data_IF_961117952058
#
_entry.id   IF_961117952058
#
_cell.length_a   1.000
_cell.length_b   1.000
_cell.length_c   1.000
_cell.angle_alpha   90.00
_cell.angle_beta   90.00
_cell.angle_gamma   90.00
#
_symmetry.space_group_name_H-M   'P 1'
#
loop_
_entity.id
_entity.type
_entity.pdbx_description
1 polymer ?
#
# COMPACT_ATOMS: atom_id res chain seq x y z
N UNK A 1 19.03 -26.80 7.43
CA UNK A 1 18.41 -25.13 7.62
C UNK A 1 18.25 -24.72 6.11
N UNK A 2 17.09 -24.96 5.92
CA UNK A 2 15.98 -24.37 4.53
C UNK A 2 16.05 -22.59 4.90
N UNK A 3 16.89 -22.15 4.74
CA UNK A 3 16.56 -20.66 4.41
C UNK A 3 15.55 -20.39 3.60
N UNK A 4 14.13 -20.23 3.98
CA UNK A 4 13.14 -19.46 2.99
C UNK A 4 13.58 -17.78 2.29
N UNK A 5 14.27 -17.54 1.60
CA UNK A 5 14.94 -16.47 0.94
C UNK A 5 13.35 -16.01 0.93
N UNK A 6 13.54 -14.67 1.14
CA UNK A 6 12.29 -13.81 0.73
C UNK A 6 12.55 -12.99 0.00
N UNK A 7 11.09 -13.25 -1.38
CA UNK A 7 11.74 -12.51 -2.98
C UNK A 7 12.26 -11.08 -2.79
N UNK A 8 12.23 -10.41 -1.53
CA UNK A 8 11.93 -9.15 -0.88
C UNK A 8 13.56 -8.85 -0.71
N UNK A 9 14.41 -9.77 -0.12
CA UNK A 9 15.87 -9.94 0.28
C UNK A 9 16.56 -9.95 -1.15
N UNK A 10 15.93 -9.96 -2.19
CA UNK A 10 16.75 -10.42 -3.46
C UNK A 10 17.17 -9.04 -3.89
N UNK A 11 18.16 -8.63 -4.69
CA UNK A 11 18.10 -7.86 -5.59
C UNK A 11 17.12 -7.47 -6.55
N UNK A 12 16.70 -6.05 -5.95
CA UNK A 12 15.36 -5.54 -6.78
C UNK A 12 14.21 -6.46 -6.53
N UNK A 13 13.81 -7.56 -5.03
CA UNK A 13 13.23 -8.01 -4.67
C UNK A 13 11.80 -6.68 -4.37
N UNK A 14 12.09 -5.60 -3.74
CA UNK A 14 11.49 -4.40 -4.18
C UNK A 14 10.17 -4.39 -5.15
N UNK A 15 10.59 -4.75 -6.00
CA UNK A 15 10.36 -3.90 -7.73
C UNK A 15 9.35 -5.34 -8.10
N UNK A 16 9.83 -6.59 -7.25
CA UNK A 16 9.31 -7.87 -7.62
C UNK A 16 7.93 -7.36 -6.77
N UNK A 17 7.84 -7.38 -5.47
CA UNK A 17 6.81 -7.10 -4.84
C UNK A 17 5.92 -5.87 -5.40
N UNK A 18 6.66 -4.73 -5.83
CA UNK A 18 5.61 -3.74 -6.29
C UNK A 18 4.94 -4.28 -7.75
N UNK A 19 5.88 -5.01 -8.49
CA UNK A 19 4.91 -5.41 -8.97
C UNK A 19 3.53 -6.52 -9.67
N UNK A 20 3.61 -7.15 -8.50
CA UNK A 20 3.26 -8.00 -7.73
C UNK A 20 1.50 -7.36 -7.56
N UNK A 21 2.12 -6.26 -6.63
CA UNK A 21 0.64 -5.52 -5.75
C UNK A 21 0.23 -4.83 -7.16
N UNK A 22 1.18 -4.35 -8.50
CA UNK A 22 -0.01 -3.72 -9.29
C UNK A 22 -0.33 -4.62 -10.21
N UNK A 23 0.07 -5.80 -10.28
CA UNK A 23 -0.56 -6.87 -11.07
C UNK A 23 -2.15 -7.24 -10.08
N UNK A 24 -2.02 -7.26 -8.92
CA UNK A 24 -3.07 -7.73 -7.59
C UNK A 24 -3.72 -6.55 -8.32
N UNK A 25 -3.69 -5.48 -8.14
CA UNK A 25 -4.81 -3.78 -8.45
C UNK A 25 -5.29 -3.66 -9.84
N UNK A 26 -4.82 -4.37 -10.74
CA UNK A 26 -5.63 -4.52 -11.72
C UNK A 26 -6.51 -5.69 -12.05
N UNK A 27 -6.73 -6.38 -10.98
CA UNK A 27 -7.92 -6.92 -11.36
C UNK A 27 -8.67 -7.24 -9.88
N UNK A 28 -8.41 -5.93 -8.95
CA UNK A 28 -9.46 -4.93 -8.31
C UNK A 28 -10.80 -4.11 -9.31
N UNK A 29 -11.61 -4.13 -8.33
CA UNK A 29 -12.86 -2.97 -9.26
C UNK A 29 -11.79 -1.41 -9.16
N UNK A 30 -12.38 -0.62 -10.30
CA UNK A 30 -11.71 0.48 -10.54
C UNK A 30 -12.33 1.34 -9.20
N UNK A 31 -11.55 2.38 -8.74
CA UNK A 31 -12.41 3.19 -7.65
C UNK A 31 -13.24 4.25 -8.18
N UNK A 32 -13.09 4.39 -8.95
CA UNK A 32 -13.99 5.41 -9.57
C UNK A 32 -14.41 5.32 -11.47
N UNK A 33 -15.56 5.00 -11.66
CA UNK A 33 -15.63 5.33 -13.08
C UNK A 33 -15.55 6.75 -13.62
N UNK A 34 -14.68 6.84 -14.79
CA UNK A 34 -14.88 7.84 -14.78
C UNK A 34 -15.78 8.29 -15.93
N UNK A 35 -17.33 8.72 -15.85
CA UNK A 35 -17.52 9.38 -16.66
C UNK A 35 -17.26 10.37 -17.26
N UNK A 36 -16.92 10.55 -18.46
CA UNK A 36 -16.60 11.24 -19.68
C UNK A 36 -17.45 12.58 -19.34
N UNK A 37 -16.70 13.54 -18.80
CA UNK A 37 -16.74 15.37 -18.62
C UNK A 37 -17.19 15.92 -17.26
N UNK A 38 -17.12 15.13 -15.74
CA UNK A 38 -17.23 15.92 -14.59
C UNK A 38 -16.26 15.49 -13.83
N UNK A 39 -15.06 16.51 -13.46
CA UNK A 39 -14.08 15.92 -12.76
C UNK A 39 -14.28 17.16 -11.62
N UNK A 40 -15.21 16.19 -10.44
CA UNK A 40 -15.46 17.14 -9.13
C UNK A 40 -14.24 16.25 -8.34
N UNK A 41 -13.75 17.08 -7.40
CA UNK A 41 -12.52 17.07 -6.42
C UNK A 41 -12.57 16.16 -5.53
N UNK A 42 -13.75 15.44 -5.75
CA UNK A 42 -14.25 14.72 -4.65
C UNK A 42 -13.56 13.40 -4.88
N UNK A 43 -13.50 12.83 -6.27
CA UNK A 43 -12.94 11.61 -7.12
C UNK A 43 -12.11 10.91 -5.99
N UNK A 44 -11.09 12.35 -5.76
CA UNK A 44 -9.95 11.85 -4.81
C UNK A 44 -9.83 11.26 -3.69
N UNK A 45 -11.18 11.62 -2.87
CA UNK A 45 -10.80 11.35 -1.50
C UNK A 45 -11.49 9.81 -1.26
N UNK A 46 -11.66 9.04 -2.02
CA UNK A 46 -12.19 7.85 -2.27
C UNK A 46 -11.09 6.63 -1.55
N UNK A 47 -11.53 5.70 -0.93
CA UNK A 47 -10.90 4.96 0.08
C UNK A 47 -10.08 3.86 -0.51
N UNK A 48 -8.90 3.17 -0.48
CA UNK A 48 -8.53 2.08 -1.78
C UNK A 48 -7.84 1.12 -0.56
N UNK A 49 -8.20 -0.28 -0.12
CA UNK A 49 -8.43 -1.22 0.35
C UNK A 49 -7.11 -2.37 -0.14
N UNK A 50 -6.20 -2.90 0.92
CA UNK A 50 -5.79 -3.96 0.02
C UNK A 50 -5.51 -5.05 1.37
N UNK A 51 -5.24 -6.30 0.89
CA UNK A 51 -5.12 -7.23 2.88
C UNK A 51 -3.81 -7.69 2.24
N UNK A 52 -3.09 -7.97 3.15
CA UNK A 52 -2.10 -8.38 3.39
C UNK A 52 -1.81 -9.91 4.57
N UNK A 53 -0.97 -10.16 4.24
CA UNK A 53 -0.18 -11.16 5.46
C UNK A 53 1.00 -10.77 6.50
N UNK A 54 1.12 -11.05 7.24
CA UNK A 54 2.86 -10.84 7.83
C UNK A 54 3.31 -12.10 7.95
N UNK A 55 4.44 -12.23 6.80
CA UNK A 55 5.69 -13.41 6.78
C UNK A 55 6.70 -13.40 7.72
N UNK A 56 7.39 -14.12 7.58
CA UNK A 56 8.50 -14.50 8.38
C UNK A 56 9.38 -13.11 7.81
N UNK A 57 9.66 -12.77 7.19
CA UNK A 57 10.48 -11.72 6.58
C UNK A 57 9.51 -10.09 7.33
N UNK A 58 8.70 -10.15 7.59
CA UNK A 58 8.38 -8.95 8.50
C UNK A 58 8.57 -8.81 9.69
N UNK A 59 8.78 -9.92 10.26
CA UNK A 59 9.30 -10.16 11.87
C UNK A 59 10.83 -9.70 12.47
N UNK A 60 10.34 -8.89 13.58
CA UNK A 60 12.20 -8.78 14.21
C UNK A 60 12.18 -9.70 15.38
N UNK A 61 13.41 -9.54 15.66
CA UNK A 61 13.87 -10.65 17.45
C UNK A 61 12.85 -10.14 18.18
N UNK A 62 11.81 -9.58 18.13
CA UNK A 62 10.96 -9.25 19.00
C UNK A 62 9.61 -10.28 18.67
N UNK A 63 9.45 -11.11 17.90
CA UNK A 63 8.34 -11.84 17.13
C UNK A 63 7.15 -10.99 16.59
N UNK A 64 7.36 -9.54 16.42
CA UNK A 64 6.40 -8.56 16.28
C UNK A 64 6.80 -8.55 14.51
N UNK A 65 5.43 -7.59 13.67
CA UNK A 65 5.94 -7.34 12.64
C UNK A 65 7.49 -5.46 13.03
N UNK A 66 8.44 -5.94 11.99
CA UNK A 66 9.02 -4.69 11.86
C UNK A 66 8.35 -3.78 11.65
N UNK A 67 9.04 -2.37 12.36
CA UNK A 67 8.81 -0.98 12.30
C UNK A 67 9.45 -0.58 10.86
N UNK A 68 10.21 -0.51 9.92
CA UNK A 68 10.65 -0.71 8.68
C UNK A 68 9.46 -0.97 7.54
N UNK A 69 8.62 -2.15 8.19
CA UNK A 69 7.82 -2.98 7.17
C UNK A 69 6.45 -2.31 6.60
N UNK A 70 5.93 -1.37 8.58
CA UNK A 70 5.01 -0.87 7.95
C UNK A 70 5.54 0.17 6.73
N UNK A 71 6.08 0.88 6.64
CA UNK A 71 6.05 1.58 5.70
C UNK A 71 6.57 1.33 4.52
N UNK A 72 7.02 0.26 4.04
CA UNK A 72 7.15 -0.69 3.10
C UNK A 72 5.70 -0.96 2.66
N UNK A 73 4.60 -1.72 3.91
CA UNK A 73 3.44 -2.03 2.96
C UNK A 73 2.59 -0.43 2.34
N UNK A 74 2.74 0.39 3.65
CA UNK A 74 2.45 2.37 2.84
C UNK A 74 2.72 2.19 1.49
N UNK A 75 3.95 1.97 0.99
CA UNK A 75 4.03 2.14 -0.58
C UNK A 75 3.46 1.11 -1.68
N UNK A 76 3.30 0.19 -0.92
CA UNK A 76 2.47 -1.10 -1.72
C UNK A 76 1.17 -0.25 -1.52
N UNK A 77 0.22 0.20 -0.53
CA UNK A 77 -0.69 0.71 -0.63
C UNK A 77 -1.21 2.02 -1.37
N UNK A 78 0.05 2.53 -1.70
CA UNK A 78 0.30 4.04 -2.66
C UNK A 78 0.08 3.60 -3.85
N UNK A 79 0.63 2.91 -4.41
CA UNK A 79 0.91 1.81 -5.42
C UNK A 79 -0.96 1.21 -5.93
N UNK A 80 -1.34 0.51 -5.00
CA UNK A 80 -2.61 0.17 -5.24
C UNK A 80 -3.81 1.12 -5.76
N UNK A 81 -3.40 2.24 -4.58
CA UNK A 81 -4.24 3.67 -4.70
C UNK A 81 -4.20 4.17 -6.14
N UNK A 82 -2.97 4.38 -6.44
CA UNK A 82 -2.80 4.84 -7.35
C UNK A 82 -3.19 4.51 -9.24
N UNK A 83 -3.27 2.72 -9.17
CA UNK A 83 -3.11 2.09 -10.06
C UNK A 83 -5.14 2.33 -10.42
N UNK A 84 -5.57 2.06 -8.77
CA UNK A 84 -6.99 1.92 -9.23
C UNK A 84 -7.83 2.84 -9.35
N UNK A 85 -6.86 4.08 -9.08
CA UNK A 85 -7.33 5.59 -9.48
C UNK A 85 -7.52 6.10 -11.07
N UNK A 86 -6.04 6.00 -11.41
CA UNK A 86 -5.36 6.37 -12.58
C UNK A 86 -5.22 5.88 -13.78
N UNK A 87 -5.15 4.43 -13.30
CA UNK A 87 -4.66 2.67 -14.21
C UNK A 87 -3.32 2.84 -14.51
N UNK A 88 -2.57 2.35 -15.52
CA UNK A 88 -1.36 2.11 -15.42
C UNK A 88 -0.79 3.21 -16.44
N UNK A 89 -2.03 3.92 -16.93
CA UNK A 89 -0.48 4.86 -17.49
C UNK A 89 -0.07 6.06 -16.76
N UNK A 90 -0.32 5.79 -15.47
CA UNK A 90 0.04 7.09 -14.44
C UNK A 90 1.55 6.76 -13.72
N UNK A 91 1.95 5.17 -14.17
CA UNK A 91 3.77 4.67 -13.85
C UNK A 91 4.21 5.31 -14.96
N UNK A 92 4.13 5.54 -15.77
CA UNK A 92 5.19 6.17 -16.67
C UNK A 92 5.14 7.85 -17.12
N UNK A 93 3.98 8.51 -15.88
CA UNK A 93 3.66 9.73 -16.36
C UNK A 93 4.11 10.66 -14.94
N UNK A 94 3.89 10.22 -14.02
CA UNK A 94 4.53 10.77 -12.63
C UNK A 94 5.06 10.05 -12.05
N UNK A 95 6.08 11.13 -11.62
CA UNK A 95 7.00 10.78 -10.22
C UNK A 95 6.50 10.94 -8.78
N UNK A 96 5.66 10.26 -7.66
CA UNK A 96 5.99 10.78 -6.59
C UNK A 96 6.72 10.45 -5.67
N UNK A 97 7.55 10.97 -4.84
CA UNK A 97 8.14 11.00 -3.90
C UNK A 97 7.66 11.41 -2.54
N UNK A 98 8.11 10.22 -1.95
CA UNK A 98 7.88 10.56 -0.59
C UNK A 98 8.33 11.38 0.11
N UNK A 99 8.22 12.97 1.13
CA UNK A 99 8.61 13.59 1.13
C UNK A 99 8.67 13.70 3.02
N UNK A 100 7.72 13.12 3.35
CA UNK A 100 7.53 13.18 4.56
C UNK A 100 6.63 12.02 5.38
N UNK A 101 6.57 11.41 6.04
CA UNK A 101 6.08 10.12 7.05
C UNK A 101 6.01 10.48 8.26
N UNK A 102 4.96 10.17 9.12
CA UNK A 102 4.50 9.94 10.25
C UNK A 102 3.76 8.95 10.79
N UNK A 103 4.11 8.11 11.62
CA UNK A 103 3.90 6.83 11.98
C UNK A 103 3.40 6.46 13.12
N UNK A 104 2.11 6.30 13.87
CA UNK A 104 2.04 6.02 15.14
C UNK A 104 1.73 4.25 15.22
N UNK A 105 2.73 4.00 16.31
CA UNK A 105 2.37 2.19 15.97
C UNK A 105 1.67 1.92 17.99
N UNK A 106 -0.33 1.83 16.98
CA UNK A 106 -0.81 1.53 18.57
C UNK A 106 -0.70 0.15 18.86
N UNK A 107 -0.45 -0.98 17.43
CA UNK A 107 -0.50 -2.01 18.00
C UNK A 107 0.30 -2.91 17.32
N UNK A 108 1.01 -3.84 17.41
CA UNK A 108 1.94 -4.45 16.74
C UNK A 108 1.58 -6.20 16.47
N UNK A 109 1.83 -6.15 14.75
CA UNK A 109 0.99 -7.43 14.30
C UNK A 109 2.35 -8.60 14.71
N UNK A 110 1.73 -9.86 14.35
CA UNK A 110 2.58 -10.60 14.75
C UNK A 110 2.64 -11.74 13.23
N UNK A 111 3.16 -12.39 13.74
CA UNK A 111 3.22 -13.81 12.28
C UNK A 111 1.89 -14.62 11.86
N UNK A 112 1.90 -14.06 10.32
CA UNK A 112 0.61 -15.03 10.03
C UNK A 112 -0.42 -14.16 9.82
N UNK A 113 -0.65 -13.07 10.98
CA UNK A 113 -1.64 -12.08 10.92
C UNK A 113 -2.28 -11.26 9.67
N UNK A 114 -3.41 -11.48 9.18
CA UNK A 114 -3.95 -10.79 8.45
C UNK A 114 -4.18 -9.08 8.55
N UNK A 115 -3.54 -8.00 7.40
CA UNK A 115 -4.38 -6.99 8.31
C UNK A 115 -4.80 -6.36 6.91
N UNK A 116 -5.59 -5.59 6.81
CA UNK A 116 -6.26 -4.48 5.45
C UNK A 116 -5.64 -3.24 5.94
N UNK A 117 -4.68 -3.11 5.00
CA UNK A 117 -4.22 -1.57 4.61
C UNK A 117 -5.31 -0.69 3.97
N UNK A 118 -5.81 0.17 4.79
CA UNK A 118 -6.22 1.58 3.93
C UNK A 118 -5.85 2.65 3.42
N UNK A 119 -6.14 3.22 2.32
CA UNK A 119 -5.04 4.35 1.64
C UNK A 119 -6.26 5.25 1.53
N UNK A 120 -6.37 6.51 1.49
CA UNK A 120 -6.76 7.58 1.03
C UNK A 120 -6.08 8.73 1.34
N UNK A 121 -6.63 9.88 -0.11
CA UNK A 121 -5.91 10.76 -0.40
C UNK A 121 -6.96 12.30 0.75
N UNK A 122 -6.01 12.51 2.18
CA UNK A 122 -7.21 13.96 2.68
C UNK A 122 -6.81 15.41 2.10
N UNK A 123 -5.53 15.24 1.35
CA UNK A 123 -5.27 16.46 0.97
C UNK A 123 -4.99 16.86 -0.10
N UNK A 124 -4.90 18.02 -0.77
CA UNK A 124 -3.99 18.06 -2.36
C UNK A 124 -3.78 19.50 -1.65
N UNK A 125 -2.24 20.22 -1.47
CA UNK A 125 -1.89 21.35 -2.27
C UNK A 125 -0.51 21.90 -2.59
N UNK A 126 -0.84 22.54 -4.06
CA UNK A 126 0.20 22.55 -5.10
C UNK A 126 0.84 21.10 -5.63
N UNK A 127 2.00 20.61 -5.64
CA UNK A 127 2.57 19.53 -5.89
C UNK A 127 2.43 18.60 -4.94
N UNK A 128 1.91 18.74 -3.51
CA UNK A 128 1.83 17.78 -2.62
C UNK A 128 0.54 17.29 -2.72
N UNK A 129 0.41 16.13 -2.20
CA UNK A 129 -0.51 15.04 -1.95
C UNK A 129 -0.50 14.33 -0.63
N UNK A 130 -1.46 14.56 0.18
CA UNK A 130 -1.48 13.97 1.58
C UNK A 130 -1.99 12.97 1.75
N UNK A 131 -1.68 11.56 2.47
CA UNK A 131 -2.41 10.45 2.45
C UNK A 131 -2.36 10.30 3.60
N UNK A 132 -3.60 9.42 3.95
CA UNK A 132 -3.74 8.80 5.59
C UNK A 132 -4.18 7.50 4.93
N UNK A 133 -3.30 6.61 5.60
CA UNK A 133 -2.74 4.86 5.55
C UNK A 133 -3.20 4.89 6.89
N UNK A 134 -4.35 3.79 7.12
CA UNK A 134 -4.37 2.72 8.55
C UNK A 134 -4.84 1.38 8.52
N UNK A 135 -4.06 0.69 9.38
CA UNK A 135 -4.05 -0.78 9.45
C UNK A 135 -5.11 -1.27 10.29
N UNK A 136 -5.51 -2.19 9.52
CA UNK A 136 -6.77 -2.90 10.22
C UNK A 136 -6.42 -4.35 10.44
N UNK A 137 -6.39 -4.73 11.66
CA UNK A 137 -6.62 -6.04 11.78
C UNK A 137 -7.76 -6.90 11.19
N UNK A 138 -7.24 -8.14 10.37
CA UNK A 138 -8.62 -8.71 10.42
C UNK A 138 -8.72 -9.91 11.16
N UNK A 139 -9.83 -9.46 11.93
CA UNK A 139 -10.49 -10.94 12.59
C UNK A 139 -11.31 -12.06 11.91
N UNK A 140 -10.84 -13.42 12.31
CA UNK A 140 -11.40 -14.25 11.46
C UNK A 140 -12.62 -14.19 11.94
N UNK A 141 -13.77 -14.42 11.21
CA UNK A 141 -15.13 -14.52 11.87
C UNK A 141 -15.34 -16.16 11.18
#
# INVERSE_FOLDING_TARGET
MYAFCDVRSLPGGYIICVCITCIRSFFQPKLHKIEEGYYTHSFLFVDSEITFRVWFCDIDNYGHMNNSNYNLYCDYGRYNYAIRMFGYDWLGKAYCVVGASNIQYLRSFKLFQKFTLRTSVVAVSGKNVWFRQSYFLCFYS
#
